data_IF_701529799749
#
_entry.id   IF_701529799749
#
_cell.length_a   1.000
_cell.length_b   1.000
_cell.length_c   1.000
_cell.angle_alpha   90.00
_cell.angle_beta   90.00
_cell.angle_gamma   90.00
#
_symmetry.space_group_name_H-M   'P 1'
#
loop_
_entity.id
_entity.type
_entity.pdbx_description
1 polymer ?
#
# COMPACT_ATOMS: atom_id res chain seq x y z
N UNK A 1 45.58 21.11 27.31
CA UNK A 1 44.36 20.98 27.16
C UNK A 1 43.62 22.01 25.84
N UNK A 2 44.31 22.86 25.61
CA UNK A 2 43.91 23.17 24.10
C UNK A 2 44.13 22.19 23.06
N UNK A 3 45.32 21.28 23.10
CA UNK A 3 45.23 20.61 22.12
C UNK A 3 44.36 19.70 21.84
N UNK A 4 44.25 18.38 22.90
CA UNK A 4 43.35 17.77 22.71
C UNK A 4 41.73 18.22 22.92
N UNK A 5 41.28 19.24 22.66
CA UNK A 5 40.07 19.77 22.43
C UNK A 5 39.85 19.78 20.94
N UNK A 6 41.07 20.18 20.08
CA UNK A 6 40.83 20.49 18.46
C UNK A 6 41.25 19.15 18.21
N UNK A 7 41.84 17.89 18.72
CA UNK A 7 41.99 16.51 18.51
C UNK A 7 40.51 15.42 18.02
N UNK A 8 39.70 16.28 19.19
CA UNK A 8 38.63 15.99 19.66
C UNK A 8 37.62 16.39 18.87
N UNK A 9 37.41 17.77 18.01
CA UNK A 9 36.54 18.20 17.05
C UNK A 9 37.17 17.72 15.96
N UNK A 10 38.43 17.53 15.39
CA UNK A 10 38.50 16.91 14.11
C UNK A 10 38.06 15.64 14.16
N UNK A 11 37.79 14.69 14.98
CA UNK A 11 37.68 13.50 15.12
C UNK A 11 35.71 13.31 15.49
N UNK A 12 35.06 14.52 15.54
CA UNK A 12 33.99 13.80 15.43
C UNK A 12 33.24 14.77 14.00
N UNK A 13 34.01 15.47 12.98
CA UNK A 13 34.26 15.74 11.92
C UNK A 13 34.40 15.12 10.83
N UNK A 14 34.99 13.42 11.26
CA UNK A 14 35.23 12.81 10.19
C UNK A 14 34.29 11.66 9.98
N UNK A 15 32.97 11.50 10.99
CA UNK A 15 31.82 10.47 10.38
C UNK A 15 31.20 11.31 9.74
N UNK A 16 31.00 11.71 8.58
CA UNK A 16 30.19 11.49 7.76
C UNK A 16 30.45 10.21 6.66
N UNK A 17 29.82 9.57 7.66
CA UNK A 17 29.59 8.14 6.33
C UNK A 17 28.86 8.84 5.33
N UNK A 18 29.67 8.88 4.46
CA UNK A 18 28.86 8.54 2.81
C UNK A 18 28.25 8.02 2.22
N UNK A 19 26.88 7.96 2.92
CA UNK A 19 25.67 7.61 2.12
C UNK A 19 25.72 7.06 1.02
N UNK A 20 26.05 6.24 -0.09
CA UNK A 20 26.55 6.32 -1.37
C UNK A 20 24.95 6.18 -1.69
N UNK A 21 24.30 7.12 -2.48
CA UNK A 21 22.88 6.95 -2.85
C UNK A 21 22.53 6.06 -3.77
N UNK A 22 21.75 4.82 -2.71
CA UNK A 22 21.73 3.29 -2.93
C UNK A 22 20.38 3.71 -4.47
N UNK A 23 20.42 3.63 -5.83
CA UNK A 23 19.50 3.52 -6.31
C UNK A 23 18.81 1.82 -6.39
N UNK A 24 17.73 1.80 -6.92
CA UNK A 24 17.02 0.37 -7.08
C UNK A 24 18.05 -0.63 -8.05
N UNK A 25 17.79 -2.02 -7.58
CA UNK A 25 18.44 -2.85 -8.13
C UNK A 25 18.24 -2.82 -10.02
N UNK A 26 19.32 -3.16 -10.44
CA UNK A 26 19.06 -3.15 -11.90
C UNK A 26 19.00 -4.66 -12.49
N UNK A 27 17.83 -5.53 -12.37
CA UNK A 27 17.62 -6.72 -12.74
C UNK A 27 17.40 -7.30 -13.82
N UNK A 28 16.42 -6.15 -14.55
CA UNK A 28 15.79 -6.66 -16.08
C UNK A 28 16.17 -5.12 -16.61
N UNK A 29 16.80 -5.25 -18.01
CA UNK A 29 16.86 -4.19 -19.18
C UNK A 29 16.07 -3.77 -19.32
N UNK A 30 15.01 -3.94 -19.54
CA UNK A 30 13.37 -3.82 -20.22
C UNK A 30 12.51 -3.13 -18.80
N UNK A 31 12.31 -4.21 -18.04
CA UNK A 31 10.79 -3.90 -16.98
C UNK A 31 11.45 -4.13 -15.45
N UNK A 32 11.86 -3.34 -15.08
CA UNK A 32 11.92 -3.48 -13.25
C UNK A 32 10.57 -2.34 -12.76
N UNK A 33 10.01 -3.54 -12.27
CA UNK A 33 8.40 -2.96 -11.50
C UNK A 33 8.49 -3.46 -10.09
N UNK A 34 9.43 -2.17 -9.29
CA UNK A 34 9.52 -2.58 -7.80
C UNK A 34 8.36 -2.14 -6.91
N UNK A 35 7.50 -1.19 -7.93
CA UNK A 35 6.16 -1.33 -6.63
C UNK A 35 4.79 -2.19 -7.34
N UNK A 36 5.16 -3.53 -7.96
CA UNK A 36 4.15 -4.42 -8.80
C UNK A 36 3.26 -3.78 -8.87
N UNK A 37 3.03 -2.53 -9.76
CA UNK A 37 2.20 -2.31 -10.72
C UNK A 37 2.20 -2.94 -11.73
N UNK A 38 2.71 -3.92 -12.72
CA UNK A 38 2.61 -4.83 -13.31
C UNK A 38 2.03 -6.22 -13.01
N UNK A 39 1.38 -6.63 -13.65
CA UNK A 39 1.29 -8.29 -13.90
C UNK A 39 2.36 -8.93 -14.79
N UNK A 40 2.30 -9.97 -14.82
CA UNK A 40 3.12 -11.04 -15.37
C UNK A 40 2.46 -10.84 -17.11
N UNK A 41 1.57 -10.74 -17.40
CA UNK A 41 1.52 -10.29 -18.97
C UNK A 41 1.62 -9.02 -19.58
N UNK A 42 1.63 -8.00 -18.17
CA UNK A 42 1.88 -6.28 -18.95
C UNK A 42 3.39 -6.63 -19.26
N UNK A 43 4.58 -6.99 -18.08
CA UNK A 43 5.77 -7.48 -17.99
C UNK A 43 6.03 -8.20 -19.41
N UNK A 44 5.66 -8.89 -19.82
CA UNK A 44 5.58 -9.99 -20.74
C UNK A 44 5.70 -8.91 -22.27
N UNK A 45 4.44 -8.21 -22.28
CA UNK A 45 4.40 -7.47 -23.24
C UNK A 45 5.11 -6.83 -23.27
N UNK A 46 5.58 -5.76 -22.39
CA UNK A 46 6.53 -4.49 -22.73
C UNK A 46 8.24 -5.10 -22.55
N UNK A 47 8.66 -6.06 -22.26
CA UNK A 47 9.59 -6.69 -22.30
C UNK A 47 9.75 -7.00 -23.97
N UNK A 48 8.71 -7.86 -24.77
CA UNK A 48 8.70 -8.10 -26.04
C UNK A 48 8.54 -6.52 -26.69
N UNK A 49 8.21 -5.69 -26.57
CA UNK A 49 7.72 -4.32 -27.32
C UNK A 49 9.14 -3.81 -27.33
N UNK A 50 9.72 -3.68 -26.39
CA UNK A 50 11.51 -3.11 -25.58
C UNK A 50 12.31 -3.55 -26.44
N UNK A 51 12.47 -5.04 -26.27
CA UNK A 51 13.09 -6.23 -26.81
C UNK A 51 13.41 -5.89 -28.64
N UNK A 52 11.93 -5.30 -28.95
CA UNK A 52 12.03 -5.25 -30.56
C UNK A 52 12.68 -3.83 -30.86
N UNK A 53 12.06 -2.70 -30.37
CA UNK A 53 12.56 -1.27 -29.90
C UNK A 53 14.70 -1.54 -30.41
N UNK A 54 14.85 -2.27 -29.34
CA UNK A 54 16.21 -2.32 -29.06
C UNK A 54 16.70 -3.24 -30.56
N UNK A 55 16.53 -4.44 -30.91
CA UNK A 55 16.65 -5.24 -31.83
C UNK A 55 16.39 -4.20 -33.51
N UNK A 56 15.63 -3.98 -33.64
CA UNK A 56 15.27 -2.69 -35.13
C UNK A 56 16.08 -1.07 -35.12
N UNK A 57 15.61 -1.00 -33.62
CA UNK A 57 16.31 0.90 -34.15
C UNK A 57 17.55 0.58 -33.47
N UNK A 58 17.77 -0.19 -32.25
CA UNK A 58 19.10 -0.37 -31.65
C UNK A 58 18.77 0.56 -30.02
N UNK A 59 17.57 1.38 -29.60
CA UNK A 59 16.96 2.13 -29.24
C UNK A 59 16.87 1.06 -27.45
N UNK A 60 17.27 1.59 -26.36
CA UNK A 60 16.93 0.79 -25.36
C UNK A 60 16.37 1.84 -24.81
N UNK A 61 14.79 1.01 -24.37
CA UNK A 61 14.03 2.06 -23.17
C UNK A 61 13.60 0.99 -22.02
N UNK A 62 14.14 1.92 -21.16
CA UNK A 62 13.52 0.73 -19.53
C UNK A 62 12.41 1.33 -19.14
N UNK A 63 11.41 0.46 -18.38
CA UNK A 63 10.38 0.99 -17.80
C UNK A 63 10.91 0.70 -16.12
N UNK A 64 10.76 1.73 -14.81
CA UNK A 64 11.09 1.22 -13.59
C UNK A 64 10.15 1.86 -12.88
N UNK A 65 9.35 1.04 -12.23
CA UNK A 65 8.07 1.32 -11.02
C UNK A 65 9.17 1.17 -9.77
N UNK A 66 8.70 2.48 -8.75
CA UNK A 66 9.06 2.35 -7.42
C UNK A 66 8.26 2.77 -6.37
N UNK A 67 8.26 2.33 -5.00
CA UNK A 67 7.26 3.04 -4.19
C UNK A 67 7.56 4.20 -4.04
N UNK A 68 8.80 4.65 -2.99
CA UNK A 68 8.73 6.24 -3.03
C UNK A 68 10.51 6.46 -3.74
N UNK A 69 10.49 7.37 -3.67
CA UNK A 69 12.38 8.38 -3.86
C UNK A 69 12.99 8.24 -2.42
N UNK A 70 12.05 8.47 -1.56
CA UNK A 70 13.16 8.27 0.58
C UNK A 70 13.16 6.87 0.37
N UNK A 71 12.71 5.87 -0.47
CA UNK A 71 13.33 4.35 0.38
C UNK A 71 14.36 4.32 -0.49
N UNK A 72 15.10 5.14 -1.06
CA UNK A 72 16.33 5.06 -2.11
C UNK A 72 17.49 6.44 -1.25
N UNK A 73 17.04 7.17 -0.10
CA UNK A 73 17.50 8.14 0.93
C UNK A 73 17.62 9.83 -0.33
N UNK A 74 16.40 9.72 -1.09
CA UNK A 74 16.68 11.01 -2.02
C UNK A 74 15.35 11.23 -1.96
N UNK A 75 15.79 12.59 -1.45
CA UNK A 75 14.81 13.84 -1.30
C UNK A 75 14.42 14.83 -2.20
N UNK A 76 13.02 15.18 -2.85
CA UNK A 76 13.06 16.51 -3.58
C UNK A 76 12.94 16.49 -5.02
N UNK A 77 13.35 16.82 -6.33
CA UNK A 77 12.96 16.99 -7.36
C UNK A 77 13.21 15.15 -8.21
N UNK A 78 11.94 14.80 -8.91
CA UNK A 78 12.26 13.27 -9.27
C UNK A 78 13.40 13.55 -10.98
N UNK A 79 13.82 14.89 -10.88
CA UNK A 79 14.60 14.93 -11.93
C UNK A 79 16.30 14.60 -11.82
N UNK A 80 16.48 15.04 -10.84
CA UNK A 80 17.76 14.76 -9.85
C UNK A 80 17.56 13.04 -9.69
N UNK A 81 16.77 12.60 -9.17
CA UNK A 81 17.19 11.16 -8.86
C UNK A 81 16.90 10.44 -10.23
N UNK A 82 15.92 10.82 -10.96
CA UNK A 82 15.90 9.94 -12.74
C UNK A 82 17.00 10.10 -13.22
N UNK A 83 17.92 10.82 -13.51
CA UNK A 83 18.80 11.65 -14.20
C UNK A 83 20.15 10.60 -13.45
N UNK A 84 20.31 11.10 -11.84
CA UNK A 84 21.44 9.75 -11.16
C UNK A 84 21.14 8.09 -11.40
N UNK A 85 19.63 7.85 -11.45
CA UNK A 85 19.37 6.12 -11.84
C UNK A 85 19.79 6.15 -13.05
N UNK A 86 19.63 6.58 -14.31
CA UNK A 86 19.22 6.45 -15.34
C UNK A 86 21.16 6.58 -15.77
N UNK A 87 21.78 7.57 -15.27
CA UNK A 87 23.38 7.22 -15.72
C UNK A 87 23.92 6.26 -14.30
N UNK A 88 23.64 5.76 -13.42
CA UNK A 88 23.71 4.96 -12.55
C UNK A 88 24.11 3.40 -13.71
N UNK A 89 22.57 3.30 -14.38
CA UNK A 89 22.45 2.16 -14.81
C UNK A 89 22.95 1.64 -15.95
N UNK A 90 23.20 2.87 -17.12
CA UNK A 90 24.41 3.19 -17.67
C UNK A 90 23.33 2.77 -19.13
N UNK A 91 21.60 3.43 -18.87
CA UNK A 91 20.72 2.86 -19.95
C UNK A 91 21.06 3.42 -21.54
N UNK A 92 21.36 2.50 -22.68
CA UNK A 92 21.41 2.84 -23.78
C UNK A 92 22.85 2.69 -23.89
N UNK A 93 23.33 2.93 -25.30
CA UNK A 93 24.63 2.44 -25.71
C UNK A 93 25.80 3.64 -25.33
N UNK A 94 26.44 3.70 -24.75
CA UNK A 94 27.43 4.34 -24.08
C UNK A 94 28.08 5.69 -25.69
N UNK A 95 28.24 5.13 -26.65
CA UNK A 95 28.29 5.70 -27.98
C UNK A 95 27.24 6.49 -28.54
N UNK A 96 26.17 5.97 -28.57
CA UNK A 96 25.19 6.12 -29.88
C UNK A 96 24.36 7.21 -28.41
N UNK A 97 24.17 7.17 -27.18
CA UNK A 97 23.29 7.79 -26.24
C UNK A 97 21.98 7.56 -26.87
N UNK A 98 21.32 6.55 -27.36
CA UNK A 98 20.09 6.12 -27.78
C UNK A 98 19.34 5.73 -26.46
N UNK A 99 19.45 5.86 -24.77
CA UNK A 99 19.15 5.16 -24.15
C UNK A 99 17.64 5.86 -24.00
N UNK A 100 16.39 5.76 -23.42
CA UNK A 100 15.52 6.09 -22.70
C UNK A 100 14.67 5.33 -21.16
N UNK A 101 13.90 6.40 -20.48
CA UNK A 101 13.77 5.54 -18.96
C UNK A 101 12.56 6.04 -19.02
N UNK A 102 11.14 5.36 -18.85
CA UNK A 102 10.15 5.65 -17.65
C UNK A 102 10.06 5.47 -16.27
N UNK A 103 10.15 6.66 -15.74
CA UNK A 103 10.27 6.06 -14.35
C UNK A 103 8.88 6.66 -13.44
N UNK A 104 8.43 5.70 -12.68
CA UNK A 104 7.30 5.99 -11.96
C UNK A 104 7.75 6.02 -10.64
N UNK A 105 7.51 7.36 -9.53
CA UNK A 105 7.65 6.45 -7.79
C UNK A 105 5.65 6.99 -7.61
N UNK A 106 5.22 5.68 -7.52
CA UNK A 106 4.01 5.77 -7.33
C UNK A 106 3.12 6.60 -5.87
N UNK A 107 3.88 6.22 -4.46
CA UNK A 107 3.40 7.15 -3.58
C UNK A 107 4.13 8.58 -3.34
N UNK A 108 4.97 9.01 -4.25
CA UNK A 108 5.48 10.14 -4.78
C UNK A 108 4.82 11.09 -5.13
N UNK A 109 3.28 10.26 -6.46
CA UNK A 109 2.90 11.07 -7.10
C UNK A 109 3.18 11.70 -8.36
N UNK A 110 4.91 11.14 -8.17
CA UNK A 110 5.88 12.10 -9.65
C UNK A 110 5.96 10.26 -10.52
N UNK A 111 5.90 11.07 -12.30
CA UNK A 111 7.21 10.53 -13.09
C UNK A 111 7.63 11.55 -13.92
N UNK A 112 8.78 10.50 -14.38
CA UNK A 112 9.72 11.13 -15.36
C UNK A 112 9.90 10.40 -16.49
N UNK A 113 10.05 10.73 -18.40
CA UNK A 113 10.83 10.24 -18.94
C UNK A 113 11.76 10.92 -19.17
N UNK A 114 13.14 10.03 -19.18
CA UNK A 114 14.54 10.76 -19.20
C UNK A 114 14.90 10.27 -20.93
N UNK A 115 15.85 11.07 -21.12
CA UNK A 115 16.43 10.26 -22.46
C UNK A 115 17.86 10.78 -22.39
N UNK A 116 18.45 9.87 -23.52
CA UNK A 116 19.88 10.41 -23.56
C UNK A 116 20.38 11.30 -24.50
N UNK A 117 21.73 11.33 -24.19
CA UNK A 117 22.01 12.54 -24.71
C UNK A 117 22.00 12.75 -26.69
N UNK A 118 22.05 11.70 -27.15
CA UNK A 118 21.72 11.25 -28.38
C UNK A 118 21.03 12.26 -28.98
N UNK A 119 19.59 12.09 -28.20
CA UNK A 119 17.98 13.23 -28.26
C UNK A 119 17.72 14.36 -28.17
N UNK A 120 18.77 14.91 -27.08
CA UNK A 120 18.58 16.14 -26.79
C UNK A 120 17.67 16.77 -26.59
N UNK A 121 17.65 18.17 -26.40
CA UNK A 121 16.11 18.96 -25.64
C UNK A 121 15.07 18.82 -26.92
N UNK A 122 15.29 18.11 -28.04
CA UNK A 122 14.11 18.39 -28.76
C UNK A 122 13.13 17.12 -28.64
N UNK A 123 13.53 15.97 -27.42
CA UNK A 123 12.47 15.37 -27.22
C UNK A 123 11.46 15.61 -26.15
N UNK A 124 11.63 16.65 -24.93
CA UNK A 124 11.06 17.12 -24.20
C UNK A 124 9.75 17.64 -24.76
N UNK A 125 9.26 18.40 -25.50
CA UNK A 125 8.33 18.70 -25.76
C UNK A 125 7.24 17.57 -26.59
N UNK A 126 7.79 16.47 -26.86
CA UNK A 126 6.89 15.21 -27.18
C UNK A 126 6.96 14.37 -26.29
N UNK A 127 8.23 13.98 -25.19
CA UNK A 127 7.63 13.70 -23.81
C UNK A 127 6.73 14.09 -22.76
N UNK A 128 6.97 15.34 -22.61
CA UNK A 128 6.15 16.14 -21.50
C UNK A 128 4.45 15.92 -22.54
N UNK A 129 4.34 16.15 -23.99
CA UNK A 129 2.80 15.37 -24.47
C UNK A 129 2.44 14.23 -24.04
N UNK A 130 3.45 13.17 -24.29
CA UNK A 130 3.06 11.68 -24.02
C UNK A 130 2.66 12.03 -22.41
N UNK A 131 3.41 12.02 -21.37
CA UNK A 131 3.26 12.59 -20.29
C UNK A 131 1.66 12.93 -19.83
N UNK A 132 1.53 14.35 -20.01
CA UNK A 132 0.54 15.12 -20.31
C UNK A 132 -1.12 14.59 -20.58
N UNK A 133 -0.92 13.53 -21.93
CA UNK A 133 -2.18 13.59 -22.66
C UNK A 133 -2.22 12.33 -22.50
N UNK A 134 -1.49 11.26 -22.41
CA UNK A 134 -1.77 9.90 -22.24
C UNK A 134 -1.45 9.33 -20.53
N UNK A 135 -0.70 9.55 -20.15
CA UNK A 135 0.17 9.07 -18.74
C UNK A 135 -1.00 9.34 -17.61
N UNK A 136 -0.38 10.91 -17.36
CA UNK A 136 -1.66 11.33 -16.24
C UNK A 136 -2.63 11.39 -16.19
N UNK A 137 -3.50 11.13 -17.51
CA UNK A 137 -4.49 11.13 -17.19
C UNK A 137 -5.42 9.59 -16.63
N UNK A 138 -4.12 8.63 -16.88
CA UNK A 138 -4.73 7.10 -16.74
C UNK A 138 -4.15 7.08 -14.81
N UNK A 139 -3.20 7.84 -14.66
CA UNK A 139 -3.00 7.52 -13.32
C UNK A 139 -3.89 8.57 -12.21
N UNK A 140 -4.32 9.67 -12.40
CA UNK A 140 -5.02 9.78 -11.91
C UNK A 140 -6.65 9.34 -11.67
N UNK A 141 -7.08 7.90 -12.89
CA UNK A 141 -7.66 7.28 -11.88
C UNK A 141 -7.10 5.91 -11.37
N UNK A 142 -5.88 5.77 -10.87
CA UNK A 142 -5.00 4.91 -10.41
C UNK A 142 -5.05 3.76 -11.31
N UNK A 143 -4.88 3.99 -12.38
CA UNK A 143 -4.95 3.18 -13.76
C UNK A 143 -3.18 2.86 -14.08
N UNK A 144 -2.36 2.42 -13.29
CA UNK A 144 -0.83 2.76 -13.39
C UNK A 144 -1.11 1.94 -14.62
N UNK A 145 -0.94 0.43 -14.42
CA UNK A 145 -0.50 -0.34 -15.25
C UNK A 145 -1.15 -0.06 -16.85
N UNK A 146 -2.10 0.37 -16.98
CA UNK A 146 -2.79 0.96 -18.42
C UNK A 146 -2.06 2.59 -18.76
N UNK A 147 -1.76 3.18 -17.57
CA UNK A 147 -0.79 4.44 -18.28
C UNK A 147 0.53 3.90 -18.50
N UNK A 148 1.12 2.98 -17.29
CA UNK A 148 2.58 2.74 -17.99
C UNK A 148 2.73 2.14 -19.90
N UNK A 149 1.63 0.80 -19.67
CA UNK A 149 1.43 0.55 -21.03
C UNK A 149 1.26 1.60 -22.36
N UNK A 150 0.47 2.32 -22.25
CA UNK A 150 0.18 3.23 -23.18
C UNK A 150 1.15 4.05 -23.62
N UNK A 151 1.85 4.65 -22.50
CA UNK A 151 3.37 5.42 -22.19
C UNK A 151 4.23 5.12 -22.56
N UNK A 152 4.57 3.80 -22.83
CA UNK A 152 5.73 3.13 -23.01
C UNK A 152 5.43 3.10 -24.87
N UNK A 153 3.82 2.26 -25.29
CA UNK A 153 3.70 2.08 -26.59
C UNK A 153 4.46 3.73 -27.13
N UNK A 154 3.95 4.88 -26.82
CA UNK A 154 3.76 6.37 -27.10
C UNK A 154 5.38 6.90 -27.42
N UNK A 155 6.23 6.24 -26.63
CA UNK A 155 7.40 6.44 -26.00
C UNK A 155 8.48 5.47 -27.55
N UNK A 156 8.00 4.40 -27.69
CA UNK A 156 8.53 3.16 -28.97
C UNK A 156 7.95 4.43 -30.05
N UNK A 157 6.88 4.91 -30.43
CA UNK A 157 6.83 5.67 -31.27
C UNK A 157 7.46 6.86 -31.83
N UNK A 158 7.60 7.38 -30.59
CA UNK A 158 8.12 8.96 -30.59
C UNK A 158 9.72 8.97 -30.89
N UNK A 159 10.50 7.76 -30.14
CA UNK A 159 11.83 7.37 -30.30
C UNK A 159 12.59 6.64 -31.36
N UNK A 160 11.35 5.64 -32.36
CA UNK A 160 11.84 5.45 -33.64
C UNK A 160 11.23 5.86 -34.41
N UNK A 161 10.46 7.16 -34.77
CA UNK A 161 10.11 8.04 -35.44
C UNK A 161 9.52 7.13 -37.09
N UNK A 162 8.66 5.71 -36.48
CA UNK A 162 8.20 4.79 -37.17
C UNK A 162 7.29 5.01 -37.01
N UNK A 163 5.66 5.57 -37.33
CA UNK A 163 4.35 5.29 -37.73
C UNK A 163 4.93 3.98 -37.73
N UNK A 164 5.06 2.99 -36.98
CA UNK A 164 4.60 1.34 -36.89
C UNK A 164 3.32 1.63 -36.89
N UNK A 165 2.57 0.87 -37.95
CA UNK A 165 1.25 0.14 -37.95
C UNK A 165 1.47 -0.74 -36.73
N UNK A 166 1.56 -0.69 -35.59
CA UNK A 166 0.70 -1.41 -34.69
C UNK A 166 -0.32 -2.00 -34.99
N UNK A 167 -0.27 -2.56 -36.11
CA UNK A 167 -1.16 -4.24 -36.09
C UNK A 167 -2.14 -3.91 -34.90
N UNK A 168 -3.06 -3.90 -34.87
CA UNK A 168 -3.95 -4.36 -33.41
C UNK A 168 -4.34 -5.74 -33.74
N UNK A 169 -2.86 -6.30 -33.09
CA UNK A 169 -2.46 -7.50 -33.08
C UNK A 169 -3.38 -8.22 -32.02
N UNK A 170 -4.14 -9.19 -32.33
CA UNK A 170 -5.11 -9.88 -31.60
C UNK A 170 -4.54 -10.26 -31.24
N UNK A 171 -4.05 -10.65 -29.62
CA UNK A 171 -3.23 -11.12 -28.95
C UNK A 171 -3.01 -12.51 -28.94
N UNK A 172 -1.71 -12.93 -29.67
CA UNK A 172 -1.58 -14.04 -29.77
C UNK A 172 -1.17 -14.86 -28.80
N UNK A 173 -2.50 -15.66 -28.06
CA UNK A 173 -2.02 -15.97 -26.31
C UNK A 173 -1.56 -17.22 -26.86
N UNK A 174 -0.59 -18.01 -26.11
CA UNK A 174 0.04 -19.42 -26.56
C UNK A 174 -1.10 -20.38 -26.20
N UNK A 175 -1.04 -21.35 -26.98
CA UNK A 175 -1.89 -21.93 -26.96
C UNK A 175 -2.16 -23.40 -25.94
N UNK A 176 -3.52 -22.91 -25.20
CA UNK A 176 -3.75 -23.16 -24.62
C UNK A 176 -4.23 -22.75 -23.00
N UNK A 177 -3.55 -21.13 -23.33
CA UNK A 177 -3.98 -19.58 -22.52
C UNK A 177 -5.14 -19.00 -23.05
N UNK A 178 -6.66 -19.50 -22.66
CA UNK A 178 -7.84 -18.62 -22.25
C UNK A 178 -7.38 -17.38 -21.16
N UNK A 179 -7.19 -15.95 -22.53
CA UNK A 179 -7.09 -14.87 -21.33
C UNK A 179 -8.43 -14.78 -20.20
N UNK A 180 -8.36 -14.59 -18.84
CA UNK A 180 -9.19 -14.55 -18.13
C UNK A 180 -10.28 -13.31 -18.52
N UNK A 181 -11.61 -13.70 -18.78
CA UNK A 181 -12.53 -13.11 -18.53
C UNK A 181 -12.55 -12.02 -18.23
N UNK A 182 -13.51 -10.96 -18.51
CA UNK A 182 -13.91 -9.58 -18.43
C UNK A 182 -13.65 -9.59 -16.49
N UNK A 183 -14.87 -10.26 -16.31
CA UNK A 183 -15.08 -10.74 -14.38
C UNK A 183 -13.71 -10.81 -13.97
N UNK A 184 -13.11 -11.98 -14.55
CA UNK A 184 -11.91 -12.14 -14.08
C UNK A 184 -10.32 -11.44 -13.98
N UNK A 185 -10.19 -10.33 -15.30
CA UNK A 185 -9.63 -9.12 -14.75
C UNK A 185 -9.82 -8.39 -14.13
N UNK A 186 -11.25 -8.21 -13.85
CA UNK A 186 -11.35 -6.83 -12.82
C UNK A 186 -11.83 -7.47 -11.78
N UNK A 187 -12.10 -8.77 -11.23
CA UNK A 187 -12.17 -9.86 -9.99
C UNK A 187 -11.96 -8.16 -9.32
N UNK A 188 -10.29 -8.35 -9.34
CA UNK A 188 -10.35 -7.32 -7.95
C UNK A 188 -11.10 -6.01 -7.83
N UNK A 189 -11.26 -5.12 -8.96
CA UNK A 189 -11.98 -3.74 -8.69
C UNK A 189 -13.39 -4.78 -8.61
N UNK A 190 -14.11 -5.37 -9.29
CA UNK A 190 -15.20 -5.95 -8.65
C UNK A 190 -15.80 -6.32 -7.17
N UNK A 191 -14.24 -7.09 -6.68
CA UNK A 191 -14.76 -7.41 -5.24
C UNK A 191 -13.77 -6.02 -4.04
N UNK A 192 -13.43 -5.06 -4.69
CA UNK A 192 -13.08 -3.97 -4.15
C UNK A 192 -14.22 -2.69 -4.22
N UNK A 193 -15.09 -2.90 -4.90
CA UNK A 193 -16.39 -2.01 -5.67
C UNK A 193 -17.78 -2.54 -4.79
N UNK A 194 -17.49 -4.21 -4.58
CA UNK A 194 -19.04 -4.73 -4.25
C UNK A 194 -18.74 -4.95 -2.58
N UNK A 195 -17.23 -4.97 -1.69
CA UNK A 195 -16.73 -5.32 -0.59
C UNK A 195 -17.60 -4.32 -0.05
N UNK A 196 -17.69 -3.03 -0.23
CA UNK A 196 -18.42 -1.03 0.62
C UNK A 196 -19.29 -1.72 0.38
N UNK A 197 -20.21 -1.89 -0.64
CA UNK A 197 -21.38 -2.11 -1.26
C UNK A 197 -22.11 -2.78 -0.27
N UNK A 198 -21.26 -4.21 -0.40
CA UNK A 198 -22.43 -5.30 0.21
C UNK A 198 -21.91 -4.85 1.37
N UNK A 199 -20.77 -4.56 2.59
CA UNK A 199 -20.81 -4.17 3.60
C UNK A 199 -21.85 -3.13 4.11
N UNK A 200 -22.32 -2.31 3.33
CA UNK A 200 -23.26 -0.96 3.39
C UNK A 200 -24.70 -1.63 4.05
N UNK A 201 -25.23 -3.08 2.64
CA UNK A 201 -26.05 -3.51 2.57
C UNK A 201 -26.45 -4.60 3.47
N UNK A 202 -24.92 -5.13 4.67
CA UNK A 202 -25.26 -6.50 5.28
C UNK A 202 -25.43 -5.47 6.54
N UNK A 203 -24.40 -4.40 6.64
CA UNK A 203 -25.02 -3.61 8.08
C UNK A 203 -26.88 -2.81 8.08
N UNK A 204 -27.60 -2.51 7.02
CA UNK A 204 -28.97 -2.00 6.73
C UNK A 204 -29.61 -3.68 6.99
N UNK A 205 -29.03 -4.70 6.21
CA UNK A 205 -29.86 -5.88 6.58
C UNK A 205 -29.75 -6.61 7.77
N UNK A 206 -28.48 -6.31 8.95
CA UNK A 206 -28.20 -6.27 10.13
C UNK A 206 -29.35 -5.61 11.12
N UNK A 207 -29.06 -3.91 11.17
CA UNK A 207 -29.69 -3.39 11.71
C UNK A 207 -31.53 -3.52 11.34
N UNK A 208 -31.84 -3.69 9.93
CA UNK A 208 -33.72 -4.46 9.95
C UNK A 208 -33.70 -5.61 10.30
N UNK A 209 -32.75 -6.48 10.64
CA UNK A 209 -32.78 -7.80 11.13
C UNK A 209 -32.91 -7.42 12.68
N UNK A 210 -32.50 -6.85 13.26
CA UNK A 210 -32.28 -6.20 14.78
C UNK A 210 -33.79 -5.35 14.71
N UNK A 211 -34.41 -4.48 14.07
CA UNK A 211 -35.36 -4.04 14.99
C UNK A 211 -36.51 -4.24 14.09
N UNK A 212 -36.74 -5.78 13.40
CA UNK A 212 -37.94 -6.55 13.00
C UNK A 212 -38.69 -6.65 14.26
N UNK A 213 -39.74 -6.45 14.89
CA UNK A 213 -40.59 -6.99 15.77
C UNK A 213 -40.75 -8.29 16.40
N UNK A 214 -40.18 -8.82 17.64
CA UNK A 214 -40.21 -9.68 17.98
C UNK A 214 -41.92 -10.33 18.30
N UNK A 215 -41.96 -11.55 18.55
CA UNK A 215 -43.34 -12.47 19.12
C UNK A 215 -43.11 -12.30 20.49
N UNK A 216 -43.91 -12.22 20.99
CA UNK A 216 -43.84 -12.84 22.45
C UNK A 216 -44.39 -13.91 22.64
N UNK A 217 -43.26 -14.94 23.92
CA UNK A 217 -43.36 -15.93 23.55
C UNK A 217 -44.53 -16.36 24.76
N UNK A 218 -45.16 -16.24 25.42
CA UNK A 218 -46.60 -16.16 26.42
C UNK A 218 -47.95 -16.13 25.54
N UNK A 219 -47.94 -14.64 25.23
CA UNK A 219 -49.19 -14.63 23.94
C UNK A 219 -49.13 -14.03 22.74
N UNK A 220 -48.11 -14.34 21.92
CA UNK A 220 -47.95 -14.50 20.92
C UNK A 220 -47.89 -12.81 20.33
N UNK A 221 -47.94 -12.25 21.31
CA UNK A 221 -48.48 -10.98 20.34
C UNK A 221 -47.02 -9.79 20.03
N UNK A 222 -47.18 -9.06 19.33
CA UNK A 222 -45.61 -8.36 18.64
C UNK A 222 -45.47 -8.01 19.82
N UNK A 223 -44.40 -7.86 20.27
CA UNK A 223 -43.46 -6.84 20.97
C UNK A 223 -42.87 -5.39 20.33
N UNK A 224 -42.69 -4.61 21.16
CA UNK A 224 -41.75 -3.40 21.12
C UNK A 224 -40.77 -3.07 21.55
N UNK A 225 -39.76 -2.78 20.97
CA UNK A 225 -38.62 -2.22 21.16
C UNK A 225 -38.72 -1.29 21.48
N UNK A 226 -37.86 -1.42 23.01
CA UNK A 226 -37.55 -0.23 23.93
C UNK A 226 -36.85 1.26 23.75
N UNK A 227 -37.60 1.59 23.71
CA UNK A 227 -36.20 3.45 23.42
C UNK A 227 -34.79 3.05 24.04
N UNK A 228 -33.57 3.84 23.45
CA UNK A 228 -32.35 3.68 24.24
C UNK A 228 -32.27 4.48 25.66
N UNK A 229 -32.94 5.16 25.63
CA UNK A 229 -33.03 6.53 26.97
C UNK A 229 -33.99 5.56 27.41
N UNK A 230 -34.36 4.58 27.57
CA UNK A 230 -35.58 3.91 28.39
C UNK A 230 -34.96 2.43 29.24
N UNK A 231 -34.35 2.20 28.39
CA UNK A 231 -34.06 0.19 28.50
C UNK A 231 -32.91 -0.08 30.04
N UNK A 232 -32.20 1.40 29.96
CA UNK A 232 -31.59 1.02 30.77
C UNK A 232 -32.13 1.18 32.30
N UNK A 233 -33.33 1.64 32.63
CA UNK A 233 -34.25 1.26 33.94
C UNK A 233 -34.41 0.19 33.94
N UNK A 234 -34.15 -0.88 32.45
CA UNK A 234 -34.32 -2.04 32.44
C UNK A 234 -33.40 -3.31 33.03
N UNK A 235 -32.18 -2.80 32.50
CA UNK A 235 -30.98 -3.44 32.66
C UNK A 235 -30.72 -3.55 34.21
N UNK A 236 -29.71 -4.54 34.40
CA UNK A 236 -28.83 -4.79 35.30
C UNK A 236 -27.87 -3.95 35.64
N UNK A 237 -27.24 -3.47 36.53
CA UNK A 237 -26.24 -2.87 37.04
C UNK A 237 -24.87 -3.00 35.71
N UNK A 238 -24.37 -4.34 35.71
CA UNK A 238 -23.58 -4.86 34.86
C UNK A 238 -23.53 -4.50 33.24
N UNK A 239 -24.78 -4.80 33.00
CA UNK A 239 -25.63 -4.53 31.50
C UNK A 239 -25.28 -3.05 31.43
N UNK A 240 -25.84 -2.41 32.08
CA UNK A 240 -25.83 -0.86 32.04
C UNK A 240 -24.22 -0.78 32.15
N UNK A 241 -23.34 -0.98 32.59
CA UNK A 241 -22.22 -0.62 32.41
C UNK A 241 -21.21 -0.75 30.96
N UNK A 242 -21.85 -2.25 30.60
CA UNK A 242 -21.15 -3.04 29.40
C UNK A 242 -21.69 -1.76 28.29
N UNK A 243 -22.54 -1.06 28.32
CA UNK A 243 -23.33 0.06 27.46
C UNK A 243 -22.26 1.39 27.44
N UNK A 244 -21.95 1.76 28.66
CA UNK A 244 -21.57 2.92 28.74
C UNK A 244 -20.52 2.64 28.28
N UNK A 245 -19.45 1.29 28.35
CA UNK A 245 -18.11 1.17 27.69
C UNK A 245 -18.35 0.83 25.98
N UNK A 246 -19.46 0.60 25.92
CA UNK A 246 -19.86 0.59 24.31
C UNK A 246 -19.09 -1.29 24.11
N UNK A 247 -19.39 -2.27 25.04
CA UNK A 247 -18.53 -3.49 25.06
C UNK A 247 -19.72 -4.15 24.65
N UNK A 248 -21.03 -3.95 25.24
CA UNK A 248 -22.24 -4.80 24.44
C UNK A 248 -23.25 -4.04 24.42
N UNK A 249 -24.19 -3.88 23.39
CA UNK A 249 -25.63 -3.36 22.87
C UNK A 249 -26.64 -4.40 23.32
N UNK A 250 -27.58 -3.61 24.35
CA UNK A 250 -28.36 -4.52 24.78
C UNK A 250 -29.89 -3.67 24.00
N UNK A 251 -30.70 -5.05 23.45
CA UNK A 251 -32.04 -4.57 22.86
C UNK A 251 -32.92 -4.93 24.17
N UNK A 252 -34.09 -4.41 24.87
CA UNK A 252 -35.25 -4.48 25.39
C UNK A 252 -36.16 -4.69 24.69
N UNK A 253 -37.23 -5.52 24.42
CA UNK A 253 -38.04 -6.08 24.03
C UNK A 253 -39.69 -6.45 25.20
N UNK A 254 -40.85 -5.55 25.30
CA UNK A 254 -41.37 -5.30 26.56
C UNK A 254 -42.65 -5.83 25.13
N UNK A 255 -43.92 -6.86 25.72
CA UNK A 255 -45.22 -6.58 25.42
C UNK A 255 -45.83 -5.70 26.25
N UNK A 256 -46.53 -5.05 25.56
CA UNK A 256 -47.45 -4.16 26.08
C UNK A 256 -48.79 -4.90 26.31
N UNK A 257 -49.26 -5.73 26.62
CA UNK A 257 -49.97 -7.11 27.04
C UNK A 257 -49.90 -7.43 28.14
N UNK A 258 -49.17 -8.55 28.39
CA UNK A 258 -48.64 -9.38 29.24
C UNK A 258 -47.36 -9.03 30.35
N UNK A 259 -46.51 -7.31 29.63
CA UNK A 259 -45.35 -7.22 30.38
C UNK A 259 -44.24 -7.79 30.13
N UNK A 260 -44.33 -9.08 29.41
CA UNK A 260 -42.99 -9.83 29.40
C UNK A 260 -42.34 -9.30 28.54
N UNK A 261 -40.63 -9.39 28.79
CA UNK A 261 -39.27 -9.05 28.68
C UNK A 261 -38.77 -10.05 27.82
N UNK A 262 -37.95 -9.31 27.00
CA UNK A 262 -36.78 -10.36 25.91
C UNK A 262 -35.60 -8.99 26.18
N UNK A 263 -34.34 -9.39 26.77
CA UNK A 263 -33.21 -8.94 26.40
C UNK A 263 -32.29 -9.80 25.38
N UNK A 264 -31.91 -9.01 24.52
CA UNK A 264 -31.19 -9.77 23.34
C UNK A 264 -29.59 -8.64 23.46
N UNK A 265 -28.44 -9.20 23.47
CA UNK A 265 -26.98 -8.91 23.76
C UNK A 265 -26.54 -8.50 22.58
N UNK A 266 -25.93 -7.80 21.93
CA UNK A 266 -25.03 -7.58 20.82
C UNK A 266 -23.75 -7.07 21.24
N UNK A 267 -22.65 -8.06 21.00
CA UNK A 267 -21.07 -7.36 20.80
C UNK A 267 -20.65 -6.79 19.90
N UNK A 268 -19.87 -5.33 20.75
CA UNK A 268 -19.26 -4.81 20.01
C UNK A 268 -18.32 -5.48 19.44
N UNK A 269 -18.35 -5.34 17.75
CA UNK A 269 -17.28 -5.66 17.03
C UNK A 269 -15.97 -5.82 17.10
N UNK A 270 -15.57 -4.44 17.72
CA UNK A 270 -14.28 -3.49 17.66
C UNK A 270 -14.06 -3.06 19.48
N UNK A 271 -14.75 -3.84 20.14
CA UNK A 271 -14.70 -3.07 21.45
C UNK A 271 -13.48 -4.04 22.33
N UNK A 272 -12.61 -2.80 22.82
CA UNK A 272 -11.42 -3.11 23.51
C UNK A 272 -11.26 -3.74 24.90
N UNK A 273 -12.76 -4.01 25.34
CA UNK A 273 -13.05 -4.46 26.72
C UNK A 273 -13.68 -6.03 26.90
N UNK A 274 -12.91 -7.00 27.85
CA UNK A 274 -12.70 -8.44 27.45
C UNK A 274 -13.95 -8.72 28.61
N UNK A 275 -14.01 -9.91 28.96
CA UNK A 275 -14.78 -10.55 29.78
C UNK A 275 -14.34 -10.33 31.27
N UNK A 276 -15.05 -10.12 31.99
CA UNK A 276 -14.18 -10.13 33.51
C UNK A 276 -14.08 -11.39 34.13
N UNK A 277 -13.29 -12.36 34.57
CA UNK A 277 -13.65 -13.47 35.18
C UNK A 277 -14.52 -13.32 36.35
N UNK A 278 -14.74 -12.36 36.84
CA UNK A 278 -15.20 -12.29 38.80
C UNK A 278 -16.55 -11.97 38.34
N UNK A 279 -17.02 -10.79 37.30
CA UNK A 279 -18.38 -10.73 37.13
C UNK A 279 -19.29 -10.99 35.87
N UNK A 280 -18.53 -11.94 35.14
CA UNK A 280 -18.54 -12.40 33.76
C UNK A 280 -19.13 -10.95 32.85
N UNK A 281 -19.25 -9.86 33.04
CA UNK A 281 -19.35 -9.09 32.34
C UNK A 281 -18.45 -8.39 31.39
N UNK A 282 -18.67 -8.12 30.54
CA UNK A 282 -17.27 -7.10 29.25
C UNK A 282 -16.66 -6.20 29.73
N UNK A 283 -16.08 -5.95 30.35
CA UNK A 283 -15.81 -4.69 31.41
C UNK A 283 -14.30 -4.52 31.57
N UNK A 284 -13.90 -6.06 31.12
CA UNK A 284 -12.46 -5.36 31.60
C UNK A 284 -11.16 -4.76 30.56
N UNK A 285 -11.02 -3.90 30.95
CA UNK A 285 -9.93 -2.76 30.60
C UNK A 285 -8.65 -3.30 30.58
N UNK A 286 -7.62 -3.45 29.82
CA UNK A 286 -6.09 -4.04 29.84
C UNK A 286 -5.14 -2.99 29.15
N UNK A 287 -3.99 -2.44 29.94
CA UNK A 287 -3.38 -1.69 29.72
C UNK A 287 -1.74 -2.46 29.88
N UNK A 288 -1.10 -2.23 28.51
CA UNK A 288 0.56 -2.89 28.61
C UNK A 288 1.55 -2.05 28.70
N UNK A 289 2.53 -2.57 29.77
CA UNK A 289 4.05 -2.21 30.01
C UNK A 289 4.73 -2.81 29.47
N UNK A 290 5.83 -2.45 28.50
CA UNK A 290 7.28 -3.05 28.10
C UNK A 290 8.00 -3.08 28.98
N UNK A 291 8.42 -4.27 29.52
CA UNK A 291 9.41 -4.42 30.96
C UNK A 291 10.85 -4.53 30.23
N UNK A 292 10.92 -5.83 28.97
CA UNK A 292 12.08 -5.59 28.38
C UNK A 292 11.73 -5.84 26.70
N UNK A 293 12.47 -4.99 25.84
CA UNK A 293 11.94 -4.86 24.59
C UNK A 293 12.87 -5.82 24.30
N UNK A 294 11.94 -6.40 22.35
CA UNK A 294 12.14 -7.87 21.40
C UNK A 294 13.63 -7.47 21.03
N UNK A 295 14.37 -8.03 20.56
CA UNK A 295 15.73 -7.76 19.67
C UNK A 295 15.56 -9.20 18.43
N UNK A 296 16.18 -9.07 17.62
CA UNK A 296 16.45 -9.89 16.61
C UNK A 296 17.01 -11.29 17.12
N UNK A 297 17.51 -11.37 18.71
CA UNK A 297 18.73 -12.25 19.47
C UNK A 297 17.57 -12.58 20.25
N UNK A 298 16.63 -11.94 21.00
CA UNK A 298 15.84 -12.34 22.28
C UNK A 298 14.67 -11.95 22.27
N UNK A 299 13.57 -12.51 22.76
CA UNK A 299 12.32 -12.11 23.10
C UNK A 299 12.09 -10.76 24.18
N UNK A 300 11.29 -10.35 24.03
CA UNK A 300 11.09 -9.12 24.60
C UNK A 300 9.80 -9.85 26.42
N UNK A 301 9.50 -8.76 26.84
CA UNK A 301 8.55 -8.93 28.02
C UNK A 301 7.96 -7.81 28.03
N UNK A 302 6.74 -7.96 28.45
CA UNK A 302 4.78 -6.80 28.88
C UNK A 302 4.17 -7.46 30.03
N UNK A 303 4.57 -6.66 30.39
CA UNK A 303 3.38 -6.77 31.93
C UNK A 303 2.29 -5.68 31.26
N UNK A 304 0.65 -7.01 31.41
CA UNK A 304 -0.38 -6.23 30.73
C UNK A 304 -1.26 -6.07 32.73
N UNK A 305 -1.56 -5.27 32.44
CA UNK A 305 -2.31 -5.12 33.87
C UNK A 305 -3.55 -4.94 33.31
N UNK A 306 -4.87 -5.88 33.99
CA UNK A 306 -6.06 -5.22 33.40
C UNK A 306 -6.96 -5.30 34.85
N UNK A 307 -8.08 -4.44 34.49
CA UNK A 307 -9.00 -3.67 35.62
C UNK A 307 -10.44 -3.90 34.95
N UNK A 308 -10.86 -4.34 36.03
CA UNK A 308 -12.73 -4.89 35.64
C UNK A 308 -12.86 -3.33 36.51
N UNK A 309 -14.04 -2.13 34.86
CA UNK A 309 -14.88 -1.12 35.45
C UNK A 309 -15.96 -1.38 35.92
N UNK A 310 -16.77 -2.56 36.11
CA UNK A 310 -17.64 -2.65 36.66
C UNK A 310 -17.81 -3.47 38.23
N UNK A 311 -16.78 -4.28 38.48
CA UNK A 311 -16.86 -5.03 39.77
C UNK A 311 -15.58 -4.64 40.32
N UNK A 312 -14.21 -3.91 39.55
CA UNK A 312 -12.77 -3.36 40.09
C UNK A 312 -12.30 -4.21 40.76
N UNK A 313 -12.06 -6.29 39.99
CA UNK A 313 -10.91 -6.83 39.89
C UNK A 313 -9.75 -6.62 39.12
N UNK A 314 -9.07 -6.61 39.56
CA UNK A 314 -7.49 -6.03 39.08
C UNK A 314 -6.28 -7.39 39.43
N UNK A 315 -6.06 -7.89 38.33
CA UNK A 315 -4.83 -8.59 38.41
C UNK A 315 -3.71 -8.27 37.00
N UNK A 316 -2.79 -8.62 37.16
CA UNK A 316 -1.27 -8.72 36.42
C UNK A 316 -0.55 -9.80 35.94
N UNK A 317 -0.56 -10.11 34.47
CA UNK A 317 -0.03 -10.89 34.00
C UNK A 317 0.99 -10.47 33.52
N UNK A 318 2.60 -11.91 32.85
CA UNK A 318 3.97 -11.23 31.98
C UNK A 318 3.78 -12.17 30.60
N UNK A 319 3.81 -11.31 29.86
CA UNK A 319 3.13 -11.71 28.43
C UNK A 319 5.05 -11.69 27.88
N UNK A 320 5.12 -12.45 27.20
CA UNK A 320 6.52 -12.68 25.84
C UNK A 320 5.96 -11.92 24.86
N UNK A 321 6.91 -10.64 24.08
CA UNK A 321 6.78 -10.36 22.96
C UNK A 321 7.78 -11.25 22.29
N UNK A 322 7.41 -11.29 20.59
CA UNK A 322 8.13 -12.23 20.06
C UNK A 322 9.50 -11.54 19.57
N UNK A 323 10.56 -12.24 19.38
CA UNK A 323 11.45 -11.79 18.44
C UNK A 323 11.25 -11.08 17.53
N UNK A 324 11.98 -9.97 17.36
CA UNK A 324 11.80 -9.30 15.57
C UNK A 324 12.67 -10.53 14.69
N UNK A 325 11.98 -10.03 13.35
CA UNK A 325 13.00 -10.83 12.33
C UNK A 325 13.73 -10.33 11.89
N UNK A 326 14.65 -10.91 11.08
CA UNK A 326 15.77 -10.44 10.31
C UNK A 326 15.73 -10.46 8.68
N UNK A 327 15.14 -9.37 8.24
CA UNK A 327 15.30 -9.00 6.65
C UNK A 327 16.44 -10.15 6.28
N UNK A 328 16.56 -11.50 5.57
CA UNK A 328 17.62 -11.79 4.85
C UNK A 328 17.96 -11.20 3.68
N UNK A 329 18.71 -9.94 3.41
CA UNK A 329 19.39 -9.51 1.95
C UNK A 329 20.20 -10.17 1.34
N UNK A 330 20.91 -10.97 0.45
CA UNK A 330 22.18 -11.61 0.08
C UNK A 330 23.10 -10.42 -0.65
N UNK A 331 24.40 -11.42 -0.66
CA UNK A 331 25.35 -9.94 -0.89
C UNK A 331 26.18 -10.54 -2.24
N UNK A 332 25.89 -9.09 -3.35
CA UNK A 332 27.45 -9.29 -4.07
C UNK A 332 27.02 -8.11 -5.03
N UNK A 333 27.97 -7.32 -5.47
CA UNK A 333 29.45 -7.14 -5.58
C UNK A 333 29.64 -5.63 -6.22
N UNK A 334 30.88 -5.19 -5.53
CA UNK A 334 31.70 -4.01 -6.14
C UNK A 334 31.99 -3.80 -8.08
N UNK A 335 31.52 -2.71 -8.60
CA UNK A 335 32.13 -2.20 -9.42
C UNK A 335 32.35 -1.10 -9.49
N UNK A 336 33.58 -0.26 -9.80
CA UNK A 336 33.71 0.99 -10.12
C UNK A 336 33.51 1.25 -11.28
N UNK A 337 32.83 2.58 -11.92
CA UNK A 337 33.08 2.94 -12.85
C UNK A 337 32.27 4.27 -12.98
N UNK A 338 33.25 5.72 -13.03
CA UNK A 338 33.63 5.97 -14.31
C UNK A 338 33.24 6.79 -14.86
N UNK A 339 32.84 8.06 -14.41
CA UNK A 339 32.10 9.45 -14.59
C UNK A 339 31.98 9.64 -16.15
N UNK A 340 31.10 9.46 -16.89
CA UNK A 340 30.66 10.59 -18.15
C UNK A 340 28.86 10.58 -17.61
N UNK A 341 28.31 11.84 -18.31
CA UNK A 341 27.13 12.30 -18.28
C UNK A 341 26.69 11.73 -19.55
N UNK A 342 25.27 10.86 -19.23
CA UNK A 342 25.11 10.40 -20.76
C UNK A 342 23.54 10.90 -20.97
N UNK A 343 22.80 11.84 -20.28
CA UNK A 343 21.70 12.20 -20.35
C UNK A 343 21.91 13.16 -20.70
N UNK A 344 20.80 13.58 -21.77
CA UNK A 344 20.37 15.07 -22.24
C UNK A 344 19.28 15.32 -22.53
N UNK A 345 18.04 15.30 -21.58
CA UNK A 345 16.78 15.70 -21.62
C UNK A 345 15.60 15.17 -20.89
N UNK A 346 14.39 15.51 -20.71
CA UNK A 346 13.72 14.68 -20.27
C UNK A 346 12.24 15.85 -19.76
N UNK A 347 11.14 15.01 -19.66
CA UNK A 347 9.97 15.79 -18.95
C UNK A 347 9.07 14.75 -17.68
N UNK A 348 9.20 15.68 -16.47
CA UNK A 348 8.56 15.56 -15.44
C UNK A 348 6.89 15.30 -15.20
N UNK A 349 6.51 14.66 -14.86
CA UNK A 349 4.87 15.26 -14.50
C UNK A 349 4.41 14.27 -13.07
N UNK A 350 3.36 14.96 -12.97
CA UNK A 350 2.46 14.79 -11.14
C UNK A 350 1.22 14.56 -11.46
N UNK A 351 0.66 13.73 -10.43
CA UNK A 351 -0.91 13.40 -10.56
C UNK A 351 -1.38 13.32 -9.21
#
# INVERSE_FOLDING_TARGET
MRFLAYALLCLLLSLSATRAQQYPAYNDIYVNDFAELLDLGHESILRRNLARLRDDHGIELTVVTIGSMLDYGHEGNIEVFATGLFNSWGVGDATRNDGAMLLVAVEDRVLRIEVGAGYGDSKDVSTKRIIDRIIVPQFSQDNYANGIMEGADALIVELSGVEEEVSSGEVIYPPGYEPPGFFERNAKWFYAATTPVAGIGAFFFMRWRRRRPRICPVDGQRMQLVPEDLDDALLNDGQVKEEQLKSVDYDVWECGQCGHRTIEAYRGWFSGYGACRTCKYRTLESESTVLEHATTSSTGRRRVDYECQHCGDTWSATEIIPRKERSSSSSSSSSSFGGGSSSGGGSSGSW
#
